data_IF_626463085324
#
_entry.id   IF_626463085324
#
_cell.length_a   1.000
_cell.length_b   1.000
_cell.length_c   1.000
_cell.angle_alpha   90.00
_cell.angle_beta   90.00
_cell.angle_gamma   90.00
#
_symmetry.space_group_name_H-M   'P 1'
#
loop_
_entity.id
_entity.type
_entity.pdbx_description
1 polymer ?
#
# COMPACT_ATOMS: atom_id res chain seq x y z
N UNK A 1 -18.06 10.30 49.70
CA UNK A 1 -16.96 10.29 49.97
C UNK A 1 -16.91 8.38 50.22
N UNK A 2 -16.68 7.48 49.29
CA UNK A 2 -15.22 7.60 48.49
C UNK A 2 -15.49 7.54 47.01
N UNK A 3 -15.19 8.38 46.24
CA UNK A 3 -14.18 8.16 45.27
C UNK A 3 -13.77 7.10 44.58
N UNK A 4 -14.65 6.70 42.84
CA UNK A 4 -13.74 7.44 41.80
C UNK A 4 -12.34 6.61 41.58
N UNK A 5 -12.22 5.49 42.03
CA UNK A 5 -11.22 4.39 42.13
C UNK A 5 -11.72 3.47 41.21
N UNK A 6 -11.96 2.80 40.14
CA UNK A 6 -11.90 1.72 39.61
C UNK A 6 -11.92 1.95 38.43
N UNK A 7 -11.42 2.99 37.07
CA UNK A 7 -11.52 3.50 35.96
C UNK A 7 -10.15 3.09 35.53
N UNK A 8 -9.24 3.51 36.17
CA UNK A 8 -7.71 3.21 35.58
C UNK A 8 -6.99 1.64 36.27
N UNK A 9 -6.77 1.57 34.72
CA UNK A 9 -6.25 -0.25 35.15
C UNK A 9 -6.63 -0.89 33.79
N UNK A 10 -6.73 -0.29 32.97
CA UNK A 10 -6.50 -0.73 31.69
C UNK A 10 -6.06 -0.27 30.31
N UNK A 11 -5.29 0.92 30.75
CA UNK A 11 -4.90 1.61 29.93
C UNK A 11 -3.42 1.75 29.94
N UNK A 12 -2.66 0.31 29.89
CA UNK A 12 -1.26 -0.10 29.80
C UNK A 12 -1.13 -1.15 28.84
N UNK A 13 -0.66 -0.60 27.40
CA UNK A 13 0.97 -1.45 26.45
C UNK A 13 0.01 -2.11 25.48
N UNK A 14 -0.79 -1.31 24.75
CA UNK A 14 -0.82 -1.50 23.22
C UNK A 14 -0.32 -0.38 22.74
N UNK A 15 0.75 -0.27 21.63
CA UNK A 15 1.63 0.62 21.38
C UNK A 15 0.34 1.53 20.13
N UNK A 16 1.21 2.72 20.46
CA UNK A 16 0.99 3.59 19.28
C UNK A 16 1.09 2.94 18.01
N UNK A 17 0.99 2.44 17.51
CA UNK A 17 0.88 1.95 16.16
C UNK A 17 -0.50 2.70 15.20
N UNK A 18 0.03 3.54 14.43
CA UNK A 18 -0.87 4.45 13.95
C UNK A 18 -1.83 3.31 12.80
N UNK A 19 -3.09 3.47 13.46
CA UNK A 19 -4.16 2.61 12.54
C UNK A 19 -4.08 3.06 10.99
N UNK A 20 -4.00 2.46 10.17
CA UNK A 20 -3.73 2.61 8.57
C UNK A 20 -4.97 3.21 8.14
N UNK A 21 -5.89 3.24 8.83
CA UNK A 21 -7.35 4.01 8.19
C UNK A 21 -6.95 5.47 8.66
N UNK A 22 -6.34 6.08 10.13
CA UNK A 22 -6.09 7.07 10.33
C UNK A 22 -4.85 7.58 9.55
N UNK A 23 -3.99 7.28 9.11
CA UNK A 23 -2.91 7.09 8.29
C UNK A 23 -3.18 7.91 7.01
N UNK A 24 -4.03 7.13 6.47
CA UNK A 24 -5.01 7.28 4.92
C UNK A 24 -5.61 8.01 5.08
N UNK A 25 -6.42 8.69 5.93
CA UNK A 25 -7.21 9.85 6.27
C UNK A 25 -6.64 11.19 6.22
N UNK A 26 -5.31 10.94 7.19
CA UNK A 26 -4.50 12.36 6.98
C UNK A 26 -4.15 12.73 5.64
N UNK A 27 -3.58 11.55 4.63
CA UNK A 27 -2.45 11.84 3.39
C UNK A 27 -4.03 11.55 2.31
N UNK A 28 -5.03 11.57 2.61
CA UNK A 28 -5.98 11.42 1.51
C UNK A 28 -6.58 12.81 1.61
N UNK A 29 -6.76 13.43 2.81
CA UNK A 29 -7.61 15.02 3.30
C UNK A 29 -7.39 16.12 2.36
N UNK A 30 -5.34 15.84 2.08
CA UNK A 30 -4.96 16.81 0.73
C UNK A 30 -5.18 16.49 -0.94
N UNK A 31 -5.13 15.34 -0.87
CA UNK A 31 -5.31 14.85 -2.31
C UNK A 31 -6.80 15.12 -2.78
N UNK A 32 -7.40 14.22 -2.01
CA UNK A 32 -9.29 14.63 -2.44
C UNK A 32 -9.40 16.47 -2.39
N UNK A 33 -8.66 17.07 -1.54
CA UNK A 33 -8.78 18.85 -1.57
C UNK A 33 -8.24 19.03 -3.21
N UNK A 34 -7.04 18.38 -3.83
CA UNK A 34 -6.93 18.55 -4.73
C UNK A 34 -7.82 18.42 -5.92
N UNK A 35 -7.84 17.28 -6.08
CA UNK A 35 -8.24 16.24 -6.91
C UNK A 35 -10.40 16.58 -7.50
N UNK A 36 -10.84 17.47 -6.35
CA UNK A 36 -12.08 17.98 -6.30
C UNK A 36 -11.89 19.69 -7.37
N UNK A 37 -11.14 19.91 -7.28
CA UNK A 37 -10.77 20.96 -8.26
C UNK A 37 -10.64 21.03 -10.10
N UNK A 38 -9.85 19.72 -9.94
CA UNK A 38 -9.12 19.32 -11.34
C UNK A 38 -10.14 18.07 -11.93
N UNK A 39 -11.07 17.37 -11.16
CA UNK A 39 -12.17 16.30 -12.05
C UNK A 39 -12.86 15.86 -10.62
N UNK A 40 -14.14 16.12 -10.99
CA UNK A 40 -15.22 16.07 -9.88
C UNK A 40 -15.93 14.18 -9.83
N UNK A 41 -15.85 13.86 -10.96
CA UNK A 41 -16.82 12.89 -11.37
C UNK A 41 -15.78 11.05 -11.39
N UNK A 42 -14.37 11.23 -11.02
CA UNK A 42 -13.42 10.07 -11.41
C UNK A 42 -12.86 9.79 -9.50
N UNK A 43 -13.00 10.29 -8.43
CA UNK A 43 -11.93 10.59 -7.52
C UNK A 43 -11.86 9.03 -6.64
N UNK A 44 -13.01 8.27 -6.25
CA UNK A 44 -12.65 6.85 -5.64
C UNK A 44 -12.15 5.83 -6.97
N UNK A 45 -12.36 5.72 -8.35
CA UNK A 45 -11.67 5.13 -9.31
C UNK A 45 -10.17 5.59 -8.90
N UNK A 46 -10.07 6.89 -9.15
CA UNK A 46 -8.61 7.24 -9.52
C UNK A 46 -8.01 7.07 -8.08
N UNK A 47 -8.67 7.63 -6.78
CA UNK A 47 -7.58 6.77 -5.72
C UNK A 47 -7.96 5.27 -5.24
N UNK A 48 -8.54 4.07 -5.71
CA UNK A 48 -8.16 3.09 -5.40
C UNK A 48 -6.88 2.50 -6.33
N UNK A 49 -7.13 3.65 -7.90
CA UNK A 49 -6.01 3.15 -8.92
C UNK A 49 -4.59 3.11 -7.99
N UNK A 50 -4.54 4.39 -7.44
CA UNK A 50 -3.48 4.76 -7.06
C UNK A 50 -2.88 3.92 -6.14
N UNK A 51 -4.07 3.01 -5.01
CA UNK A 51 -4.03 2.58 -3.76
C UNK A 51 -3.80 0.82 -4.51
N UNK A 52 -4.22 0.68 -4.76
CA UNK A 52 -3.79 -0.85 -6.02
C UNK A 52 -2.23 -1.34 -6.52
N UNK A 53 -1.82 -0.25 -7.03
CA UNK A 53 -0.71 -0.13 -8.11
C UNK A 53 0.70 -0.29 -6.94
N UNK A 54 0.47 0.14 -5.82
CA UNK A 54 1.72 0.19 -5.03
C UNK A 54 1.39 -1.11 -4.11
N UNK A 55 0.24 -1.32 -3.48
CA UNK A 55 -0.28 -3.32 -3.13
C UNK A 55 0.32 -4.36 -4.06
N UNK A 56 0.00 -4.35 -5.16
CA UNK A 56 0.76 -5.55 -6.14
C UNK A 56 2.05 -5.09 -6.11
N UNK A 57 2.39 -3.95 -6.89
CA UNK A 57 3.89 -4.18 -6.60
C UNK A 57 4.57 -4.45 -5.27
N UNK A 58 4.37 -4.61 -4.26
CA UNK A 58 4.89 -4.64 -3.29
C UNK A 58 4.60 -6.67 -3.00
N UNK A 59 3.55 -6.99 -3.04
CA UNK A 59 3.16 -8.46 -3.43
C UNK A 59 4.38 -9.19 -4.34
N UNK A 60 4.29 -8.01 -5.71
CA UNK A 60 4.94 -8.79 -6.04
C UNK A 60 7.08 -9.31 -6.02
N UNK A 61 7.16 -7.92 -5.13
CA UNK A 61 9.02 -7.95 -4.61
C UNK A 61 8.48 -8.71 -3.30
N UNK A 62 8.25 -8.53 -2.75
CA UNK A 62 7.79 -10.18 -1.11
C UNK A 62 7.69 -11.52 -2.15
N UNK A 63 7.30 -11.86 -3.28
CA UNK A 63 7.69 -12.81 -3.90
C UNK A 63 8.82 -13.19 -4.74
N UNK A 64 9.46 -12.09 -5.20
CA UNK A 64 10.40 -12.53 -6.27
C UNK A 64 10.06 -12.52 -7.15
N UNK A 65 8.71 -11.69 -8.02
CA UNK A 65 8.26 -11.79 -8.86
C UNK A 65 7.30 -13.25 -9.26
N UNK A 66 7.19 -13.77 -8.47
CA UNK A 66 6.65 -15.07 -8.61
C UNK A 66 4.69 -14.86 -8.31
N UNK A 67 4.09 -14.58 -9.78
CA UNK A 67 2.91 -14.03 -10.04
C UNK A 67 1.83 -15.60 -8.95
N UNK A 68 2.24 -16.43 -8.63
CA UNK A 68 1.08 -17.25 -8.34
C UNK A 68 1.26 -16.97 -6.96
N UNK A 69 2.47 -16.84 -6.38
CA UNK A 69 2.82 -16.75 -4.95
C UNK A 69 1.98 -15.39 -4.49
N UNK A 70 2.44 -14.20 -5.71
CA UNK A 70 1.56 -12.88 -5.33
C UNK A 70 0.31 -12.67 -5.43
N UNK A 71 -0.49 -13.40 -6.17
CA UNK A 71 -1.34 -13.50 -6.42
C UNK A 71 -2.58 -14.55 -5.27
N UNK A 72 -1.60 -15.24 -4.42
CA UNK A 72 -1.86 -16.63 -3.21
C UNK A 72 -1.89 -14.81 -1.95
N UNK A 73 -1.21 -14.27 -2.06
CA UNK A 73 -0.72 -13.63 -1.12
C UNK A 73 -1.32 -12.12 -0.54
N UNK A 74 -2.35 -12.07 -2.20
CA UNK A 74 -3.20 -11.23 -2.36
C UNK A 74 -4.53 -11.56 -1.96
N UNK A 75 -4.54 -12.63 -2.05
CA UNK A 75 -6.20 -13.41 -2.25
C UNK A 75 -6.74 -13.27 -3.45
N UNK A 76 -5.78 -12.64 -4.40
CA UNK A 76 -6.73 -12.64 -5.88
C UNK A 76 -6.68 -13.90 -6.73
N UNK A 77 -7.26 -14.20 -8.02
CA UNK A 77 -7.16 -14.75 -9.07
C UNK A 77 -6.04 -14.23 -9.26
N UNK A 78 -4.77 -15.55 -10.37
CA UNK A 78 -3.68 -14.89 -10.81
C UNK A 78 -4.07 -14.07 -11.99
N UNK A 79 -5.19 -14.40 -12.76
CA UNK A 79 -5.75 -13.88 -14.07
C UNK A 79 -5.75 -12.55 -13.87
N UNK A 80 -6.86 -12.24 -12.55
CA UNK A 80 -6.64 -10.42 -12.29
C UNK A 80 -5.45 -10.08 -11.81
N UNK A 81 -4.54 -10.48 -10.98
CA UNK A 81 -3.14 -10.19 -10.95
C UNK A 81 -2.06 -9.79 -12.39
N UNK A 82 -3.03 -10.94 -13.65
CA UNK A 82 -1.92 -10.64 -14.53
C UNK A 82 -2.68 -9.09 -15.62
N UNK A 83 -3.73 -9.05 -15.26
CA UNK A 83 -4.64 -7.78 -15.63
C UNK A 83 -3.98 -6.71 -15.51
N UNK A 84 -4.09 -6.74 -13.99
CA UNK A 84 -3.64 -5.18 -13.05
C UNK A 84 -2.28 -4.79 -13.34
N UNK A 85 -1.41 -6.06 -13.13
CA UNK A 85 0.66 -5.94 -13.79
C UNK A 85 0.45 -4.97 -15.34
N UNK A 86 -0.39 -5.52 -16.29
CA UNK A 86 -0.48 -4.66 -17.49
C UNK A 86 -1.35 -3.63 -17.50
N UNK A 87 -2.34 -3.43 -16.62
CA UNK A 87 -2.97 -1.88 -16.32
C UNK A 87 -2.23 -0.63 -15.93
N UNK A 88 -1.39 -1.13 -14.72
CA UNK A 88 -0.38 -0.26 -13.68
C UNK A 88 0.97 -0.44 -14.81
N UNK A 89 1.14 -1.26 -15.69
CA UNK A 89 2.79 -1.12 -16.16
C UNK A 89 3.53 -1.37 -14.76
N UNK A 90 3.29 -2.38 -14.30
CA UNK A 90 4.40 -3.14 -13.26
C UNK A 90 4.73 -4.17 -14.29
N UNK A 91 6.37 -3.52 -13.76
CA UNK A 91 7.62 -4.70 -14.70
C UNK A 91 8.04 -5.21 -12.97
N UNK A 92 8.00 -6.69 -13.43
CA UNK A 92 9.06 -7.29 -12.51
C UNK A 92 10.31 -7.08 -12.74
N UNK A 93 11.33 -6.80 -11.56
CA UNK A 93 12.92 -6.61 -11.43
C UNK A 93 13.05 -8.27 -10.83
N UNK A 94 13.39 -9.00 -11.69
CA UNK A 94 14.14 -9.84 -10.28
C UNK A 94 15.35 -9.63 -9.75
N UNK A 95 15.35 -9.56 -8.31
CA UNK A 95 16.43 -8.92 -7.51
C UNK A 95 17.75 -9.27 -8.15
N UNK A 96 17.87 -10.41 -8.98
CA UNK A 96 19.39 -10.25 -9.16
C UNK A 96 19.91 -9.51 -10.08
N UNK A 97 18.55 -9.16 -11.36
CA UNK A 97 19.02 -7.91 -11.52
C UNK A 97 18.82 -6.58 -11.42
N UNK A 98 18.08 -6.11 -10.05
CA UNK A 98 18.03 -4.67 -9.03
C UNK A 98 19.19 -4.64 -8.42
N UNK A 99 19.81 -5.90 -7.74
CA UNK A 99 21.22 -5.91 -7.11
C UNK A 99 22.53 -4.94 -8.21
N UNK A 100 22.27 -5.85 -9.50
CA UNK A 100 22.87 -5.53 -10.69
C UNK A 100 22.49 -4.06 -11.08
N UNK A 101 21.77 -3.78 -11.45
CA UNK A 101 20.90 -2.22 -11.37
C UNK A 101 21.48 -1.21 -11.22
N UNK A 102 21.26 -1.52 -9.11
CA UNK A 102 21.84 -0.62 -8.24
C UNK A 102 23.59 -0.39 -8.49
N UNK A 103 23.89 -1.40 -8.70
CA UNK A 103 25.20 -1.18 -8.69
C UNK A 103 26.32 -0.60 -9.57
N UNK A 104 25.17 -0.49 -11.03
CA UNK A 104 25.80 0.22 -12.31
C UNK A 104 25.55 1.57 -12.14
N UNK A 105 24.70 2.43 -11.29
CA UNK A 105 24.36 3.68 -11.22
C UNK A 105 25.14 4.41 -10.13
N UNK A 106 26.03 3.65 -9.45
CA UNK A 106 27.26 4.27 -8.29
C UNK A 106 28.64 4.16 -8.80
N UNK A 107 28.49 3.77 -9.75
CA UNK A 107 30.16 4.13 -10.95
C UNK A 107 30.25 5.52 -11.34
N UNK A 108 31.52 6.27 -10.68
CA UNK A 108 31.76 7.81 -11.24
C UNK A 108 32.02 7.84 -12.75
#
# INVERSE_FOLDING_TARGET
MSAETLKDAKQEAVDHELNLSQLLEKKFAGFVKKIKHSNPNGLYALLISECEKPIFKLALQETDGNQVRAARLLGVNRNTLKKKMKEFKISVIKKDKRRALSAKKTRP
#
